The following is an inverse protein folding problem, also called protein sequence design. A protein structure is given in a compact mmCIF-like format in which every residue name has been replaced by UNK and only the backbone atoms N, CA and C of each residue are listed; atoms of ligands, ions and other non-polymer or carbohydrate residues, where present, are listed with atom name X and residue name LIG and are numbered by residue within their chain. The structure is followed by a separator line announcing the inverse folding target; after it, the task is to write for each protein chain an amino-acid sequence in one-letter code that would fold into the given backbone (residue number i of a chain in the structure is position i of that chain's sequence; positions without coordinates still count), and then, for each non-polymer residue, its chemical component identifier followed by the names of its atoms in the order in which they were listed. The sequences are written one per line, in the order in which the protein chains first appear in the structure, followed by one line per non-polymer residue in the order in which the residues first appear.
data_IF_246252343023
#
_entry.id   IF_246252343023
#
_cell.length_a   1.000
_cell.length_b   1.000
_cell.length_c   1.000
_cell.angle_alpha   90.00
_cell.angle_beta   90.00
_cell.angle_gamma   90.00
#
_symmetry.space_group_name_H-M   'P 1'
#
loop_
_entity.id
_entity.type
_entity.pdbx_description
1 polymer ?
#
# COMPACT_ATOMS: atom_id res chain seq x y z
N UNK A 1 -12.64 11.24 2.96
CA UNK A 1 -11.93 10.68 3.67
C UNK A 1 -11.35 8.98 3.55
N UNK A 2 -10.57 9.13 3.90
CA UNK A 2 -9.72 7.94 3.20
C UNK A 2 -9.50 7.49 4.45
N UNK A 3 -9.89 5.70 4.83
CA UNK A 3 -10.13 4.82 5.53
C UNK A 3 -8.64 3.69 5.42
N UNK A 4 -8.78 3.11 6.68
CA UNK A 4 -7.68 2.17 6.50
C UNK A 4 -7.70 0.99 5.78
N UNK A 5 -9.46 0.02 5.38
CA UNK A 5 -9.46 -0.43 4.11
C UNK A 5 -9.03 -0.18 2.68
N UNK A 6 -9.29 1.70 2.53
CA UNK A 6 -8.91 2.16 1.47
C UNK A 6 -6.94 2.11 1.09
N UNK A 7 -6.58 2.55 2.01
CA UNK A 7 -5.09 2.08 2.14
C UNK A 7 -4.44 0.95 1.93
N UNK A 8 -5.71 0.10 2.40
CA UNK A 8 -4.92 -1.52 2.04
C UNK A 8 -5.20 -1.83 0.78
N UNK A 9 -6.24 -1.02 0.11
CA UNK A 9 -7.02 -1.65 -1.30
C UNK A 9 -5.42 -1.04 -2.43
N UNK A 10 -5.20 -0.03 -1.54
CA UNK A 10 -4.21 0.79 -2.69
C UNK A 10 -2.97 0.09 -2.47
N UNK A 11 -2.72 -0.86 -1.73
CA UNK A 11 -1.51 -1.40 -1.70
C UNK A 11 -1.54 -2.56 -2.13
N UNK A 12 -2.59 -3.58 -2.21
CA UNK A 12 -2.64 -4.33 -3.01
C UNK A 12 -2.94 -3.71 -4.54
N UNK A 13 -3.83 -3.02 -5.39
CA UNK A 13 -3.45 -2.47 -6.22
C UNK A 13 -1.92 -2.37 -7.20
N UNK A 14 -1.23 -1.59 -6.39
CA UNK A 14 -0.11 -1.29 -6.33
C UNK A 14 0.16 -2.66 -6.75
N UNK A 15 0.40 -3.83 -5.72
CA UNK A 15 1.08 -5.47 -5.62
C UNK A 15 0.59 -5.74 -7.19
N UNK A 16 -0.71 -5.71 -7.56
CA UNK A 16 -1.30 -5.96 -8.61
C UNK A 16 -0.55 -5.61 -9.97
N UNK A 17 -0.27 -4.15 -9.97
CA UNK A 17 0.40 -3.62 -10.96
C UNK A 17 1.59 -3.86 -11.19
N UNK A 18 2.20 -4.50 -9.94
CA UNK A 18 3.65 -4.47 -9.94
C UNK A 18 3.48 -5.51 -10.38
N UNK A 19 2.84 -7.01 -10.60
CA UNK A 19 2.89 -8.33 -11.13
C UNK A 19 2.60 -8.49 -12.36
N UNK A 20 2.16 -7.04 -13.21
CA UNK A 20 1.60 -6.99 -14.96
C UNK A 20 2.89 -6.08 -15.89
N UNK A 21 3.93 -5.94 -14.78
CA UNK A 21 5.13 -5.09 -15.13
C UNK A 21 6.34 -6.21 -15.70
N UNK A 22 6.94 -5.71 -16.65
CA UNK A 22 8.22 -6.46 -16.83
C UNK A 22 9.58 -5.34 -16.55
N UNK A 23 9.69 -4.11 -16.28
CA UNK A 23 10.25 -4.00 -16.06
C UNK A 23 10.95 -3.96 -14.42
N UNK A 24 11.96 -4.18 -14.15
CA UNK A 24 12.47 -4.94 -12.62
C UNK A 24 12.39 -3.03 -12.02
N UNK A 25 12.73 -1.95 -12.55
CA UNK A 25 12.47 -0.74 -11.95
C UNK A 25 11.41 -0.50 -11.56
N UNK A 26 10.70 -0.84 -13.00
CA UNK A 26 9.02 -0.22 -12.21
C UNK A 26 8.16 -1.23 -11.45
N UNK A 27 8.67 -2.59 -11.30
CA UNK A 27 8.16 -3.33 -9.96
C UNK A 27 8.59 -2.96 -8.84
N UNK A 28 9.92 -2.97 -8.63
CA UNK A 28 10.30 -2.71 -7.42
C UNK A 28 9.68 -0.69 -6.85
N UNK A 29 9.25 -0.28 -8.09
CA UNK A 29 8.37 1.02 -7.66
C UNK A 29 7.11 0.83 -7.02
N UNK A 30 6.46 -0.03 -7.47
CA UNK A 30 5.10 0.00 -7.19
C UNK A 30 5.33 -1.19 -6.18
N UNK A 31 6.24 -1.90 -6.14
CA UNK A 31 6.61 -2.77 -4.50
C UNK A 31 6.51 -1.55 -3.39
N UNK A 32 7.54 -0.69 -3.75
CA UNK A 32 7.48 0.35 -2.47
C UNK A 32 6.86 1.49 -2.47
N UNK A 33 5.64 1.59 -3.32
CA UNK A 33 4.52 2.35 -2.83
C UNK A 33 3.59 1.48 -1.79
N UNK A 34 3.63 0.17 -2.42
CA UNK A 34 2.58 -0.66 -1.47
C UNK A 34 3.15 -0.48 -0.43
N UNK A 35 4.09 -1.13 -0.09
CA UNK A 35 4.64 -0.39 1.36
C UNK A 35 4.23 0.38 2.13
N UNK A 36 4.79 1.64 1.71
CA UNK A 36 4.38 2.79 1.82
C UNK A 36 2.75 2.63 2.26
N UNK A 37 2.02 2.67 1.67
CA UNK A 37 0.77 2.61 1.66
C UNK A 37 0.39 1.57 3.18
N UNK A 38 0.82 0.14 2.96
CA UNK A 38 0.89 -0.15 4.12
C UNK A 38 0.88 -0.11 5.65
N UNK A 39 2.29 0.83 5.82
CA UNK A 39 2.75 1.56 6.90
C UNK A 39 1.84 2.56 7.05
N UNK A 40 1.22 3.21 5.99
CA UNK A 40 0.12 4.47 6.24
C UNK A 40 -1.16 3.54 6.98
N UNK A 41 -1.41 2.46 6.36
CA UNK A 41 -2.82 1.87 6.99
C UNK A 41 -2.38 1.15 8.58
N UNK A 42 -1.15 0.60 8.45
CA UNK A 42 -0.82 0.29 9.82
C UNK A 42 -1.18 1.44 10.88
N UNK A 43 -0.48 2.47 10.77
CA UNK A 43 -0.26 3.84 11.70
C UNK A 43 -1.56 4.29 12.12
N UNK A 44 -2.48 4.37 10.67
CA UNK A 44 -3.56 4.84 10.76
C UNK A 44 -4.63 3.52 11.81
N UNK A 45 -4.12 2.51 11.69
CA UNK A 45 -4.81 1.55 12.39
C UNK A 45 -4.55 1.57 14.03
N UNK A 46 -3.64 1.84 13.98
CA UNK A 46 -2.58 2.08 15.33
C UNK A 46 -3.22 2.93 15.98
N UNK A 47 -3.33 4.43 15.17
CA UNK A 47 -3.92 5.93 16.08
C UNK A 47 -5.66 5.12 16.25
N UNK A 48 -6.19 4.67 15.16
CA UNK A 48 -7.35 4.45 15.92
C UNK A 48 -8.16 3.57 16.87
N UNK A 49 -7.31 2.36 17.03
CA UNK A 49 -7.31 1.29 17.81
C UNK A 49 -6.13 1.66 19.50
N UNK A 50 -5.71 3.09 19.66
CA UNK A 50 -4.85 2.89 20.44
C UNK A 50 -5.57 3.93 21.36
N UNK A 51 -5.85 3.71 22.61
CA UNK A 51 -6.96 4.22 23.60
C UNK A 51 -6.75 4.57 25.00
#
# INVERSE_FOLDING_TARGET
MRTVAEFRKHAEECRELAKKLTREDDKKAMELMAKTWEKAANARERELGSK
#
